data_IF_625785191178
#
_entry.id   IF_625785191178
#
_cell.length_a   1.000
_cell.length_b   1.000
_cell.length_c   1.000
_cell.angle_alpha   90.00
_cell.angle_beta   90.00
_cell.angle_gamma   90.00
#
_symmetry.space_group_name_H-M   'P 1'
#
loop_
_entity.id
_entity.type
_entity.pdbx_description
1 polymer ?
#
# COMPACT_ATOMS: atom_id res chain seq x y z
N UNK A 1 6.73 10.63 -16.24
CA UNK A 1 8.01 10.42 -15.29
C UNK A 1 7.68 11.21 -13.70
N UNK A 2 7.67 10.40 -12.79
CA UNK A 2 7.47 10.40 -11.48
C UNK A 2 8.44 10.74 -10.62
N UNK A 3 9.13 11.83 -9.81
CA UNK A 3 10.00 11.62 -8.96
C UNK A 3 9.73 12.46 -7.90
N UNK A 4 10.61 11.45 -6.65
CA UNK A 4 9.68 11.48 -5.33
C UNK A 4 11.19 12.58 -4.65
N UNK A 5 11.41 13.39 -4.26
CA UNK A 5 12.05 14.49 -3.20
C UNK A 5 11.46 14.15 -1.63
N UNK A 6 12.49 13.88 -1.34
CA UNK A 6 12.46 14.18 0.52
C UNK A 6 13.44 15.26 1.06
N UNK A 7 12.14 15.83 1.70
CA UNK A 7 13.29 17.26 2.04
C UNK A 7 12.75 18.88 1.47
N UNK A 8 13.80 19.57 0.95
CA UNK A 8 13.17 21.12 0.89
C UNK A 8 12.26 20.87 -1.11
N UNK A 9 11.15 20.95 -0.72
CA UNK A 9 10.27 21.39 -2.14
C UNK A 9 11.00 22.16 -3.31
N UNK A 10 11.67 23.19 -2.83
CA UNK A 10 12.04 24.02 -3.71
C UNK A 10 13.21 23.57 -4.56
N UNK A 11 14.37 22.61 -3.43
CA UNK A 11 15.56 22.35 -3.81
C UNK A 11 15.13 20.96 -4.80
N UNK A 12 14.23 20.27 -4.41
CA UNK A 12 13.59 19.08 -5.31
C UNK A 12 13.34 19.57 -6.88
N UNK A 13 12.47 20.74 -6.84
CA UNK A 13 11.71 21.52 -8.25
C UNK A 13 12.80 21.80 -8.76
N UNK A 14 13.90 22.41 -8.20
CA UNK A 14 15.11 23.22 -8.97
C UNK A 14 15.64 21.60 -9.84
N UNK A 15 16.36 20.99 -9.12
CA UNK A 15 16.90 19.78 -9.68
C UNK A 15 15.81 19.07 -10.66
N UNK A 16 14.58 18.80 -10.45
CA UNK A 16 14.23 18.14 -11.75
C UNK A 16 13.56 19.41 -12.87
N UNK A 17 13.60 20.39 -12.76
CA UNK A 17 13.40 21.59 -13.61
C UNK A 17 14.53 21.71 -14.83
N UNK A 18 15.99 21.45 -13.70
CA UNK A 18 17.04 21.19 -15.00
C UNK A 18 17.18 19.82 -15.87
N UNK A 19 16.20 19.03 -15.82
CA UNK A 19 16.35 17.37 -16.28
C UNK A 19 15.33 17.10 -16.95
N UNK A 20 13.66 18.20 -16.83
CA UNK A 20 12.89 17.75 -17.91
C UNK A 20 12.27 19.01 -18.15
N UNK A 21 12.28 18.50 -19.59
CA UNK A 21 11.14 19.49 -20.62
C UNK A 21 10.09 19.36 -21.02
N UNK A 22 9.35 18.48 -19.95
CA UNK A 22 7.86 18.58 -19.37
C UNK A 22 7.21 19.49 -18.53
N UNK A 23 5.60 20.10 -18.82
CA UNK A 23 5.25 20.58 -17.72
C UNK A 23 5.04 19.60 -16.70
N UNK A 24 5.91 20.30 -15.62
CA UNK A 24 6.49 19.67 -14.00
C UNK A 24 5.12 20.07 -12.66
N UNK A 25 4.27 19.00 -12.37
CA UNK A 25 3.44 19.67 -11.50
C UNK A 25 3.87 19.16 -10.38
N UNK A 26 4.53 20.34 -9.58
CA UNK A 26 5.43 19.86 -8.06
C UNK A 26 4.03 20.29 -7.33
N UNK A 27 3.86 19.05 -6.02
CA UNK A 27 2.68 19.34 -5.09
C UNK A 27 4.06 19.24 -3.65
N UNK A 28 3.76 20.22 -2.83
CA UNK A 28 4.08 19.34 -1.34
C UNK A 28 3.33 18.66 -0.69
N UNK A 29 3.43 17.99 -0.67
CA UNK A 29 2.56 16.74 0.64
C UNK A 29 3.13 16.17 1.75
N UNK A 30 3.05 17.30 2.61
CA UNK A 30 3.64 16.95 4.19
C UNK A 30 3.34 15.86 5.01
N UNK A 31 3.96 14.73 4.69
CA UNK A 31 3.03 13.51 5.88
C UNK A 31 2.30 12.53 4.73
N UNK A 32 2.15 12.84 3.54
CA UNK A 32 1.77 12.03 2.64
C UNK A 32 2.94 10.90 2.48
N UNK A 33 2.23 9.69 1.71
CA UNK A 33 3.20 8.62 1.25
C UNK A 33 3.77 8.93 -0.04
N UNK A 34 4.70 8.41 -0.77
CA UNK A 34 5.30 9.05 -1.81
C UNK A 34 4.84 7.23 -2.93
N UNK A 35 4.55 7.66 -4.18
CA UNK A 35 4.33 6.55 -4.81
C UNK A 35 5.41 5.11 -4.58
N UNK A 36 6.67 5.68 -4.58
CA UNK A 36 7.58 4.95 -4.54
C UNK A 36 7.86 3.84 -2.77
N UNK A 37 7.06 4.64 -2.18
CA UNK A 37 7.14 3.80 -0.70
C UNK A 37 5.52 2.81 -0.69
N UNK A 38 4.59 2.84 -1.58
CA UNK A 38 3.77 2.29 -2.46
C UNK A 38 4.34 1.26 -2.79
N UNK A 39 5.12 1.08 -3.87
CA UNK A 39 5.87 -0.01 -4.32
C UNK A 39 7.04 -0.21 -3.66
N UNK A 40 7.35 0.04 -2.97
CA UNK A 40 8.14 -0.88 -1.92
C UNK A 40 7.14 -1.38 -1.26
N UNK A 41 6.32 -0.82 -0.70
CA UNK A 41 5.41 -1.97 0.22
C UNK A 41 4.42 -3.24 -0.23
N UNK A 42 4.21 -2.54 -1.60
CA UNK A 42 3.45 -4.02 -2.97
C UNK A 42 5.05 -4.92 -2.98
N UNK A 43 5.83 -4.55 -2.93
CA UNK A 43 7.28 -5.45 -2.86
C UNK A 43 6.97 -6.31 -2.57
N UNK A 44 7.30 -5.52 -0.96
CA UNK A 44 7.75 -6.55 0.03
C UNK A 44 6.29 -7.24 0.42
N UNK A 45 5.87 -6.75 0.99
CA UNK A 45 3.89 -7.66 1.67
C UNK A 45 3.28 -7.66 0.63
N UNK A 46 2.84 -7.15 -0.69
CA UNK A 46 2.22 -7.52 -1.91
C UNK A 46 2.18 -8.71 -2.29
N UNK A 47 3.32 -9.30 -2.85
CA UNK A 47 3.57 -10.67 -3.04
C UNK A 47 2.79 -11.74 -2.58
N UNK A 48 3.17 -11.87 -0.62
CA UNK A 48 2.81 -12.49 0.17
C UNK A 48 1.10 -12.06 0.30
N UNK A 49 0.32 -10.83 -0.14
CA UNK A 49 -1.10 -10.63 -0.07
C UNK A 49 -1.95 -11.21 -1.41
N UNK A 50 -0.68 -10.90 -2.62
CA UNK A 50 -1.52 -11.74 -3.98
C UNK A 50 -1.51 -13.09 -3.36
N UNK A 51 -0.17 -14.03 -3.08
CA UNK A 51 -0.69 -15.40 -3.02
C UNK A 51 -1.86 -15.76 -1.96
N UNK A 52 -2.24 -14.92 -1.21
CA UNK A 52 -3.53 -14.85 -0.36
C UNK A 52 -4.90 -15.07 -1.40
N UNK A 53 -4.69 -13.79 -2.06
CA UNK A 53 -6.06 -13.05 -3.41
C UNK A 53 -5.86 -14.60 -3.41
N UNK A 54 -5.23 -15.45 -4.16
CA UNK A 54 -5.12 -16.39 -5.41
C UNK A 54 -6.09 -17.90 -4.26
N UNK A 55 -6.18 -17.82 -3.34
CA UNK A 55 -7.12 -18.51 -2.36
C UNK A 55 -8.90 -18.05 -1.96
N UNK A 56 -9.43 -18.98 -3.18
CA UNK A 56 -10.39 -18.59 -3.54
C UNK A 56 -11.62 -18.56 -1.45
N UNK A 57 -10.84 -19.66 -0.96
CA UNK A 57 -11.56 -19.78 0.57
C UNK A 57 -11.35 -18.32 1.51
N UNK A 58 -10.52 -17.63 1.39
CA UNK A 58 -10.21 -16.68 1.76
C UNK A 58 -11.35 -15.01 1.73
N UNK A 59 -11.72 -15.64 0.29
CA UNK A 59 -12.65 -14.52 -0.53
C UNK A 59 -12.00 -12.99 -0.42
N UNK A 60 -10.64 -12.57 -0.29
CA UNK A 60 -9.96 -11.52 -0.68
C UNK A 60 -10.54 -10.51 -1.88
N UNK A 61 -11.36 -9.97 -2.50
CA UNK A 61 -11.44 -9.20 -3.48
C UNK A 61 -11.47 -7.90 -4.38
N UNK A 62 -10.67 -7.40 -2.91
CA UNK A 62 -9.53 -6.21 -3.01
C UNK A 62 -8.18 -6.06 -2.31
N UNK A 63 -7.28 -5.79 -2.57
CA UNK A 63 -6.18 -5.10 -1.85
C UNK A 63 -5.74 -4.06 -2.32
N UNK A 64 -5.01 -3.44 -1.97
CA UNK A 64 -4.08 -2.12 -2.00
C UNK A 64 -3.53 -1.56 -0.76
N UNK A 65 -1.93 -0.69 -1.15
CA UNK A 65 -1.53 0.08 -0.07
C UNK A 65 -2.40 1.25 0.45
N UNK A 66 -2.56 1.66 2.03
CA UNK A 66 -3.28 2.24 2.45
C UNK A 66 -2.66 2.39 3.48
N UNK A 67 -2.25 3.67 4.21
CA UNK A 67 -2.06 4.15 5.83
C UNK A 67 -0.17 3.60 6.02
N UNK A 68 0.51 2.95 5.16
CA UNK A 68 1.83 2.25 4.98
C UNK A 68 1.70 0.78 5.25
N UNK A 69 0.13 0.53 4.74
CA UNK A 69 -0.53 -1.43 5.15
C UNK A 69 -0.80 -1.76 3.65
N UNK A 70 -0.41 -2.40 3.62
CA UNK A 70 -1.54 -3.57 2.89
C UNK A 70 -2.90 -3.54 3.31
N UNK A 71 -3.70 -2.87 2.88
CA UNK A 71 -5.33 -2.99 3.14
C UNK A 71 -5.84 -3.91 2.65
N UNK A 72 -6.27 -5.24 3.07
CA UNK A 72 -7.36 -6.41 2.13
C UNK A 72 -8.66 -6.09 2.78
N UNK A 73 -10.02 -6.13 1.77
CA UNK A 73 -10.97 -6.41 1.55
C UNK A 73 -11.95 -7.73 1.60
N UNK A 74 -12.29 -8.30 2.51
CA UNK A 74 -12.52 -9.36 2.09
C UNK A 74 -14.07 -9.91 2.69
N UNK A 75 -14.74 -10.76 2.46
CA UNK A 75 -15.79 -11.15 2.73
C UNK A 75 -16.07 -11.94 4.03
N UNK A 76 -15.67 -12.35 4.70
CA UNK A 76 -15.75 -12.94 5.74
C UNK A 76 -14.23 -13.06 6.97
N UNK A 77 -14.11 -12.97 7.90
CA UNK A 77 -12.72 -13.29 8.66
C UNK A 77 -12.74 -14.39 9.42
N UNK A 78 -12.21 -15.16 9.06
CA UNK A 78 -12.08 -17.10 9.77
C UNK A 78 -10.66 -17.01 10.23
N UNK A 79 -10.69 -17.84 11.64
CA UNK A 79 -9.45 -17.96 12.42
C UNK A 79 -8.13 -18.58 11.62
N UNK A 80 -8.53 -19.43 10.63
CA UNK A 80 -7.53 -19.75 9.30
C UNK A 80 -7.16 -18.87 8.27
N UNK A 81 -7.90 -17.93 8.43
CA UNK A 81 -7.39 -16.60 7.36
C UNK A 81 -6.58 -15.54 8.43
N UNK A 82 -7.12 -15.39 9.57
CA UNK A 82 -6.08 -14.83 10.52
C UNK A 82 -5.02 -15.13 11.00
N UNK A 83 -4.70 -16.64 10.82
CA UNK A 83 -3.11 -17.64 11.34
C UNK A 83 -2.72 -17.46 10.24
N UNK A 84 -3.12 -17.10 8.48
CA UNK A 84 -2.07 -16.68 7.51
C UNK A 84 -1.94 -15.28 7.30
N UNK A 85 -2.67 -14.34 8.05
CA UNK A 85 -2.42 -13.01 7.81
C UNK A 85 -1.03 -12.86 9.01
N UNK A 86 -1.63 -13.54 10.47
CA UNK A 86 -0.47 -13.53 11.50
C UNK A 86 0.61 -13.46 10.80
N UNK A 87 0.79 -14.28 10.34
CA UNK A 87 2.17 -14.84 9.35
C UNK A 87 3.18 -13.78 8.61
N UNK A 88 1.89 -12.95 7.93
CA UNK A 88 2.72 -11.77 7.33
C UNK A 88 3.32 -10.71 8.30
N UNK A 89 2.46 -10.53 9.13
CA UNK A 89 2.75 -9.72 10.43
C UNK A 89 1.05 -8.70 10.40
N UNK A 90 0.76 -8.65 11.42
CA UNK A 90 -0.94 -7.66 11.37
C UNK A 90 -0.04 -6.16 11.35
N UNK A 91 0.67 -5.95 12.07
CA UNK A 91 0.85 -4.80 11.53
C UNK A 91 1.28 -4.10 10.40
N UNK A 92 1.70 -5.00 9.56
CA UNK A 92 1.71 -4.51 7.71
C UNK A 92 0.27 -4.82 6.91
N UNK A 93 -0.45 -5.14 7.64
CA UNK A 93 -1.85 -5.46 7.08
C UNK A 93 -3.06 -4.72 7.81
N UNK A 94 -3.54 -3.93 6.94
CA UNK A 94 -5.44 -3.67 7.34
C UNK A 94 -6.31 -4.74 6.82
N UNK A 95 -7.31 -5.51 8.00
CA UNK A 95 -7.98 -6.08 7.93
C UNK A 95 -9.09 -5.79 7.83
N UNK A 96 -10.11 -5.70 6.28
CA UNK A 96 -11.55 -5.08 6.74
C UNK A 96 -12.63 -6.21 6.08
N UNK A 97 -12.87 -7.36 7.21
CA UNK A 97 -14.10 -7.96 6.85
C UNK A 97 -15.28 -7.21 6.64
N UNK A 98 -16.27 -7.82 5.48
CA UNK A 98 -17.90 -7.20 5.67
C UNK A 98 -18.64 -7.90 6.66
N UNK A 99 -18.28 -9.31 6.87
CA UNK A 99 -18.57 -9.60 7.47
C UNK A 99 -18.21 -9.90 9.12
N UNK A 100 -18.29 -9.36 10.02
CA UNK A 100 -17.68 -9.14 11.06
C UNK A 100 -18.34 -10.31 12.20
N UNK A 101 -17.37 -11.15 12.79
CA UNK A 101 -18.00 -12.48 13.84
C UNK A 101 -18.65 -11.30 14.42
N UNK A 102 -19.93 -12.21 14.61
CA UNK A 102 -21.12 -11.74 16.11
C UNK A 102 -19.57 -12.22 17.21
N UNK A 103 -20.06 -10.78 18.13
CA UNK A 103 -19.32 -11.45 19.57
C UNK A 103 -19.89 -12.23 20.30
#
# INVERSE_FOLDING_TARGET
MVAVGHGDVARAWAALTAVSTANLCVVAAPGERSLADDDKLEAATGKAVEALMNDRDLGIYLAGPEDGKMRMTMLHLTQRHYDKLAAIGLEHVIIEPWIRPAG
#
